data_IF_548451312536
#
_entry.id   IF_548451312536
#
_cell.length_a   1.000
_cell.length_b   1.000
_cell.length_c   1.000
_cell.angle_alpha   90.00
_cell.angle_beta   90.00
_cell.angle_gamma   90.00
#
_symmetry.space_group_name_H-M   'P 1'
#
loop_
_entity.id
_entity.type
_entity.pdbx_description
1 polymer ?
#
# COMPACT_ATOMS: atom_id res chain seq x y z
N UNK A 1 -7.50 1.71 -5.20
CA UNK A 1 -7.55 0.96 -3.76
C UNK A 1 -7.66 -0.43 -3.04
N UNK A 2 -9.17 -0.91 -3.95
CA UNK A 2 -8.86 -2.20 -3.44
C UNK A 2 -8.00 -2.99 -4.51
N UNK A 3 -7.66 -2.96 -6.05
CA UNK A 3 -6.49 -3.31 -6.56
C UNK A 3 -5.33 -3.78 -5.88
N UNK A 4 -5.05 -2.56 -5.16
CA UNK A 4 -3.75 -3.07 -3.93
C UNK A 4 -3.88 -3.60 -3.07
N UNK A 5 -4.77 -4.07 -2.70
CA UNK A 5 -4.99 -4.80 -1.50
C UNK A 5 -4.99 -6.72 -1.98
N UNK A 6 -5.72 -6.54 -2.98
CA UNK A 6 -5.72 -7.87 -3.73
C UNK A 6 -4.23 -8.49 -4.45
N UNK A 7 -3.46 -7.10 -4.90
CA UNK A 7 -2.17 -7.82 -5.32
C UNK A 7 -1.78 -8.34 -3.65
N UNK A 8 -1.51 -7.38 -2.94
CA UNK A 8 -0.96 -7.91 -1.68
C UNK A 8 -1.52 -8.98 -1.15
N UNK A 9 -2.55 -9.80 -0.92
CA UNK A 9 -2.57 -10.66 -1.03
C UNK A 9 -1.88 -12.14 -2.17
N UNK A 10 -1.85 -11.76 -3.21
CA UNK A 10 -1.44 -12.23 -3.84
C UNK A 10 -0.05 -12.82 -3.74
N UNK A 11 1.09 -11.97 -2.78
CA UNK A 11 2.41 -11.83 -2.09
C UNK A 11 2.53 -13.49 -1.76
N UNK A 12 0.90 -13.71 -0.57
CA UNK A 12 1.19 -14.84 -0.04
C UNK A 12 0.85 -16.37 -0.44
N UNK A 13 1.24 -16.90 -1.66
CA UNK A 13 0.64 -17.24 -3.02
C UNK A 13 2.32 -17.48 -2.81
N UNK A 14 3.25 -16.51 -2.87
CA UNK A 14 5.01 -16.91 -3.36
C UNK A 14 5.12 -17.24 -2.05
N UNK A 15 4.99 -16.72 -0.71
CA UNK A 15 5.68 -16.98 0.71
C UNK A 15 4.52 -16.64 1.88
N UNK A 16 4.31 -17.83 2.35
CA UNK A 16 3.13 -17.61 3.45
C UNK A 16 3.44 -16.44 4.36
N UNK A 17 4.35 -16.38 4.94
CA UNK A 17 4.92 -15.36 5.27
C UNK A 17 4.61 -14.19 5.12
N UNK A 18 4.07 -13.83 3.49
CA UNK A 18 3.33 -12.46 3.02
C UNK A 18 2.24 -12.01 3.12
N UNK A 19 2.15 -12.17 4.49
CA UNK A 19 0.50 -12.40 4.64
C UNK A 19 0.12 -10.85 5.46
N UNK A 20 -0.84 -10.41 4.70
CA UNK A 20 -0.89 -8.71 4.98
C UNK A 20 -2.99 -8.81 5.65
N UNK A 21 -3.34 -8.66 6.89
CA UNK A 21 -4.35 -8.13 6.80
C UNK A 21 -5.01 -6.77 6.74
N UNK A 22 -6.07 -7.40 6.61
CA UNK A 22 -7.23 -6.21 5.78
C UNK A 22 -7.24 -5.09 6.87
N UNK A 23 -7.11 -4.99 8.42
CA UNK A 23 -6.57 -4.74 9.69
C UNK A 23 -5.11 -3.67 9.37
N UNK A 24 -4.35 -4.39 9.28
CA UNK A 24 -3.20 -3.54 8.40
C UNK A 24 -3.21 -2.73 7.43
N UNK A 25 -3.61 -3.11 6.47
CA UNK A 25 -4.14 -2.21 5.20
C UNK A 25 -4.67 -0.77 5.56
N UNK A 26 -6.30 -0.56 5.87
CA UNK A 26 -7.10 0.07 7.02
C UNK A 26 -5.87 0.62 7.49
N UNK A 27 -5.41 0.66 8.84
CA UNK A 27 -3.91 1.67 9.30
C UNK A 27 -3.31 2.52 8.46
N UNK A 28 -3.02 1.69 7.57
CA UNK A 28 -1.76 3.08 6.82
C UNK A 28 -2.47 3.39 5.83
N UNK A 29 -3.97 3.05 5.35
CA UNK A 29 -4.64 3.93 4.77
C UNK A 29 -5.60 5.65 5.49
N UNK A 30 -5.67 4.78 7.27
CA UNK A 30 -6.19 6.11 8.07
C UNK A 30 -5.17 6.81 8.28
N UNK A 31 -3.61 6.41 8.54
CA UNK A 31 -2.15 7.10 8.58
C UNK A 31 -2.14 8.12 7.66
N UNK A 32 -1.85 7.68 6.55
CA UNK A 32 -2.42 8.00 5.23
C UNK A 32 -3.40 9.69 5.10
N UNK A 33 -4.36 9.25 5.37
CA UNK A 33 -5.40 10.57 5.49
C UNK A 33 -5.17 11.47 6.70
N UNK A 34 -4.13 11.00 7.82
CA UNK A 34 -4.25 11.78 8.75
C UNK A 34 -3.24 12.78 8.68
N UNK A 35 -2.13 12.08 7.61
CA UNK A 35 -0.68 12.95 7.21
C UNK A 35 -0.98 13.73 5.97
N UNK A 36 -1.51 13.51 4.97
CA UNK A 36 -1.97 14.21 4.44
C UNK A 36 -2.52 15.52 4.32
N UNK A 37 -2.19 16.98 4.03
CA UNK A 37 -2.20 17.96 4.07
C UNK A 37 -4.03 18.19 3.63
N UNK A 38 -4.71 19.02 4.09
CA UNK A 38 -6.44 19.20 3.81
C UNK A 38 -6.03 20.36 2.83
N UNK A 39 -5.95 19.72 1.11
CA UNK A 39 -6.84 20.76 0.24
C UNK A 39 -8.35 20.82 0.76
N UNK A 40 -8.84 22.37 -0.30
CA UNK A 40 -9.81 22.96 -0.66
C UNK A 40 -10.95 22.11 -1.46
N UNK A 41 -9.88 21.39 -2.78
CA UNK A 41 -10.06 20.63 -3.84
C UNK A 41 -10.31 19.46 -3.59
N UNK A 42 -11.81 18.62 -3.25
CA UNK A 42 -11.82 17.29 -2.73
C UNK A 42 -10.94 16.47 -3.87
N UNK A 43 -10.95 16.60 -5.56
CA UNK A 43 -9.99 15.81 -6.34
C UNK A 43 -8.67 15.50 -6.19
N UNK A 44 -8.19 17.15 -6.05
CA UNK A 44 -6.91 17.13 -5.60
C UNK A 44 -6.43 16.33 -4.53
N UNK A 45 -7.25 16.39 -3.11
CA UNK A 45 -6.80 15.81 -2.57
C UNK A 45 -6.68 14.25 -1.97
N UNK A 46 -8.01 13.77 -2.79
CA UNK A 46 -8.06 12.25 -3.41
C UNK A 46 -6.88 11.76 -3.64
N UNK A 47 -5.84 12.67 -5.14
CA UNK A 47 -5.04 12.56 -5.96
C UNK A 47 -3.88 11.98 -5.13
N UNK A 48 -3.70 13.11 -3.53
CA UNK A 48 -2.44 13.30 -3.44
C UNK A 48 -2.29 12.45 -1.67
N UNK A 49 -3.47 11.86 -1.38
CA UNK A 49 -3.94 10.60 -0.68
C UNK A 49 -3.41 9.47 -1.12
N UNK A 50 -3.84 9.09 -2.41
CA UNK A 50 -3.56 8.07 -2.92
C UNK A 50 -2.26 7.76 -3.13
N UNK A 51 -1.37 8.80 -3.69
CA UNK A 51 -0.24 8.61 -4.14
C UNK A 51 0.33 8.60 -3.22
N UNK A 52 0.42 9.08 -2.06
CA UNK A 52 0.81 8.72 -0.44
C UNK A 52 0.44 7.46 -0.21
N UNK A 53 -0.52 7.08 -0.16
CA UNK A 53 -0.92 5.59 0.16
C UNK A 53 -0.36 4.65 -0.64
N UNK A 54 -0.12 4.74 -1.69
CA UNK A 54 0.96 3.85 -2.46
C UNK A 54 1.80 3.50 -2.23
N UNK A 55 3.00 5.11 -1.73
CA UNK A 55 4.18 5.00 -1.34
C UNK A 55 4.22 4.66 -0.08
N UNK A 56 3.20 4.65 0.75
CA UNK A 56 3.78 4.40 2.18
C UNK A 56 3.15 2.64 2.36
N UNK A 57 2.46 2.07 1.75
CA UNK A 57 2.13 0.50 1.63
C UNK A 57 3.70 0.06 0.85
N UNK A 58 4.11 0.48 -0.52
CA UNK A 58 5.55 0.21 -1.07
C UNK A 58 6.38 -0.57 0.27
N UNK A 59 6.70 0.76 0.87
CA UNK A 59 7.80 0.94 1.87
C UNK A 59 7.69 0.23 2.98
N UNK A 60 6.37 -0.13 3.33
CA UNK A 60 6.31 -1.34 4.56
C UNK A 60 5.91 -2.54 3.89
N UNK A 61 5.43 -2.72 3.13
CA UNK A 61 5.81 -4.22 2.63
C UNK A 61 6.87 -4.41 1.88
N UNK A 62 7.54 -3.61 1.44
CA UNK A 62 8.94 -4.15 1.23
C UNK A 62 10.00 -4.15 2.37
N UNK A 63 9.35 -3.47 3.76
CA UNK A 63 10.16 -3.88 4.68
C UNK A 63 10.02 -5.36 5.40
N UNK A 64 9.21 -6.01 5.03
CA UNK A 64 8.86 -7.05 5.34
C UNK A 64 9.18 -8.51 4.02
N UNK A 65 9.03 -8.08 3.39
CA UNK A 65 9.65 -8.59 2.41
C UNK A 65 11.51 -9.03 2.13
N UNK A 66 11.43 -10.67 1.43
CA UNK A 66 13.06 -10.62 1.03
C UNK A 66 13.35 -9.24 0.14
N UNK A 67 14.74 -9.39 -0.02
CA UNK A 67 15.43 -8.77 -1.50
C UNK A 67 14.69 -8.80 -2.60
N UNK A 68 14.87 -10.17 -3.17
CA UNK A 68 14.49 -10.57 -3.99
C UNK A 68 12.65 -10.35 -4.60
N UNK A 69 12.06 -10.41 -3.40
CA UNK A 69 10.59 -10.36 -3.94
C UNK A 69 10.17 -8.57 -3.79
N UNK A 70 10.96 -7.85 -3.72
CA UNK A 70 10.85 -6.56 -3.77
C UNK A 70 10.48 -6.00 -5.14
N UNK A 71 11.32 -6.61 -6.08
CA UNK A 71 10.96 -6.12 -7.47
C UNK A 71 9.48 -6.84 -8.12
N UNK A 72 9.68 -8.30 -7.85
CA UNK A 72 7.85 -9.21 -7.95
C UNK A 72 6.84 -7.80 -7.51
N UNK A 73 7.23 -7.19 -5.88
CA UNK A 73 6.21 -6.39 -5.64
C UNK A 73 5.88 -5.01 -6.38
N UNK A 74 6.99 -4.35 -6.74
CA UNK A 74 6.92 -3.65 -7.40
C UNK A 74 6.18 -3.26 -8.76
N UNK A 75 6.75 -4.66 -9.60
CA UNK A 75 5.89 -4.96 -10.69
C UNK A 75 4.46 -5.02 -10.71
N UNK A 76 3.71 -5.61 -9.50
CA UNK A 76 2.54 -5.79 -8.95
C UNK A 76 1.80 -4.43 -9.04
N UNK A 77 2.41 -3.48 -8.27
CA UNK A 77 1.91 -2.08 -7.93
C UNK A 77 1.87 -1.14 -8.85
N UNK A 78 2.13 -1.64 -10.34
CA UNK A 78 2.13 -0.31 -11.45
C UNK A 78 1.07 -1.32 -12.39
#
# INVERSE_FOLDING_TARGET
AAPLFFAMEGLSDLHPSYHFSLKWFLSVYAETLKSCAKSSAVNERASVVERHFYGAVYKRACRSLFEEDRLAFSVMLT
#
